data_IF_861120694772
#
_entry.id   IF_861120694772
#
_cell.length_a   1.000
_cell.length_b   1.000
_cell.length_c   1.000
_cell.angle_alpha   90.00
_cell.angle_beta   90.00
_cell.angle_gamma   90.00
#
_symmetry.space_group_name_H-M   'P 1'
#
loop_
_entity.id
_entity.type
_entity.pdbx_description
1 polymer ?
#
# COMPACT_ATOMS: atom_id res chain seq x y z
N UNK A 1 -40.17 -4.07 0.58
CA UNK A 1 -38.80 -5.19 0.87
C UNK A 1 -37.69 -4.74 0.89
N UNK A 2 -37.47 -3.48 1.41
CA UNK A 2 -35.72 -2.89 1.19
C UNK A 2 -34.84 -3.53 2.08
N UNK A 3 -34.12 -4.82 1.29
CA UNK A 3 -33.33 -5.58 1.92
C UNK A 3 -31.88 -4.39 2.03
N UNK A 4 -31.58 -3.49 2.87
CA UNK A 4 -30.52 -2.69 3.02
C UNK A 4 -29.28 -3.89 3.30
N UNK A 5 -29.12 -4.59 2.20
CA UNK A 5 -27.53 -5.48 2.24
C UNK A 5 -26.62 -5.14 2.99
N UNK A 6 -26.85 -5.43 4.60
CA UNK A 6 -25.64 -5.72 5.15
C UNK A 6 -24.06 -5.86 4.50
N UNK A 7 -23.36 -5.09 4.28
CA UNK A 7 -22.17 -5.26 3.51
C UNK A 7 -21.68 -5.67 4.56
N UNK A 8 -21.01 -7.19 4.60
CA UNK A 8 -19.93 -7.45 5.59
C UNK A 8 -19.16 -6.68 5.74
N UNK A 9 -18.60 -6.63 7.22
CA UNK A 9 -17.32 -5.57 7.70
C UNK A 9 -16.26 -6.37 7.17
N UNK A 10 -15.41 -5.41 6.64
CA UNK A 10 -14.06 -5.96 6.11
C UNK A 10 -13.38 -6.96 7.26
N UNK A 11 -12.97 -7.77 6.26
CA UNK A 11 -12.57 -8.78 7.14
C UNK A 11 -11.39 -8.69 8.04
N UNK A 12 -11.10 -8.91 9.59
CA UNK A 12 -10.17 -8.50 10.40
C UNK A 12 -8.87 -8.34 9.53
N UNK A 13 -8.55 -9.33 8.54
CA UNK A 13 -6.79 -9.55 8.37
C UNK A 13 -6.83 -8.50 7.47
N UNK A 14 -7.68 -8.37 6.12
CA UNK A 14 -8.23 -7.22 4.99
C UNK A 14 -8.21 -5.78 5.69
N UNK A 15 -8.53 -5.48 7.00
CA UNK A 15 -8.71 -4.43 7.57
C UNK A 15 -7.46 -3.96 8.13
N UNK A 16 -7.02 -4.62 8.56
CA UNK A 16 -5.04 -4.20 9.01
C UNK A 16 -4.01 -4.27 8.13
N UNK A 17 -4.17 -5.15 6.80
CA UNK A 17 -3.69 -4.55 5.42
C UNK A 17 -3.95 -3.17 4.88
N UNK A 18 -4.84 -2.60 5.18
CA UNK A 18 -5.96 -1.44 4.52
C UNK A 18 -5.41 -0.44 5.42
N UNK A 19 -5.74 -0.51 7.09
CA UNK A 19 -5.06 0.68 7.71
C UNK A 19 -4.02 0.70 7.58
N UNK A 20 -2.76 -0.21 7.50
CA UNK A 20 -1.37 -0.26 7.80
C UNK A 20 -0.84 1.06 6.36
N UNK A 21 -1.67 0.63 5.05
CA UNK A 21 -1.38 1.63 4.50
C UNK A 21 -1.62 2.96 4.22
N UNK A 22 -3.10 3.61 5.22
CA UNK A 22 -3.18 4.52 5.60
C UNK A 22 -2.39 5.10 6.47
N UNK A 23 -1.67 4.39 7.33
CA UNK A 23 -0.81 5.31 8.40
C UNK A 23 0.36 5.15 7.42
N UNK A 24 0.92 4.71 6.73
CA UNK A 24 1.83 5.03 6.08
C UNK A 24 1.70 6.37 4.98
N UNK A 25 0.69 6.14 4.94
CA UNK A 25 0.09 7.83 3.66
C UNK A 25 0.07 8.70 5.03
N UNK A 26 -0.73 9.02 5.98
CA UNK A 26 -0.56 9.66 7.17
C UNK A 26 0.54 9.87 8.10
N UNK A 27 1.66 10.32 7.32
CA UNK A 27 3.02 10.88 7.97
C UNK A 27 2.73 11.57 9.47
N UNK A 28 2.19 12.67 9.26
CA UNK A 28 1.64 13.49 10.19
C UNK A 28 0.92 13.06 11.46
N UNK A 29 0.14 12.32 11.30
CA UNK A 29 -0.87 10.97 11.77
C UNK A 29 -1.62 11.80 12.47
N UNK A 30 -2.41 12.80 11.76
CA UNK A 30 -3.53 13.40 11.61
C UNK A 30 -4.86 12.57 11.72
N UNK A 31 -4.78 11.44 10.99
CA UNK A 31 -6.40 10.73 10.99
C UNK A 31 -6.62 11.09 9.39
N UNK A 32 -6.33 11.89 8.98
CA UNK A 32 -6.90 12.49 7.61
C UNK A 32 -5.43 12.54 6.48
N UNK A 33 -5.85 11.91 5.20
CA UNK A 33 -5.31 12.25 4.14
C UNK A 33 -5.68 13.22 2.71
N UNK A 34 -4.75 13.90 2.33
CA UNK A 34 -5.65 14.45 1.25
C UNK A 34 -5.52 13.72 0.03
N UNK A 35 -7.21 13.78 -0.79
CA UNK A 35 -7.27 13.18 -1.82
C UNK A 35 -6.27 13.52 -3.33
N UNK A 36 -5.45 14.52 -3.19
CA UNK A 36 -4.67 14.61 -4.02
C UNK A 36 -3.44 14.24 -3.80
N UNK A 37 -2.89 13.95 -2.69
CA UNK A 37 -1.75 12.91 -2.31
C UNK A 37 -2.32 11.87 -2.70
N UNK A 38 -3.16 11.32 -2.44
CA UNK A 38 -4.03 10.14 -2.11
C UNK A 38 -3.88 9.89 -4.28
N UNK A 39 -4.46 10.35 -5.02
CA UNK A 39 -4.25 10.36 -6.27
C UNK A 39 -2.61 10.17 -6.77
N UNK A 40 -1.69 10.84 -6.15
CA UNK A 40 -0.23 11.09 -6.58
C UNK A 40 0.37 9.64 -6.10
N UNK A 41 -0.33 8.74 -5.09
CA UNK A 41 0.88 8.14 -4.55
C UNK A 41 0.23 6.87 -4.96
N UNK A 42 -0.96 6.78 -5.44
CA UNK A 42 -1.49 4.99 -5.49
C UNK A 42 -1.22 4.72 -6.79
N UNK A 43 -0.42 3.70 -7.32
CA UNK A 43 -0.22 2.88 -8.51
C UNK A 43 -1.53 2.60 -8.79
N UNK A 44 -1.73 2.67 -10.27
CA UNK A 44 -3.00 2.30 -10.49
C UNK A 44 -2.66 0.80 -11.00
N UNK A 45 -1.63 0.64 -11.56
CA UNK A 45 -1.38 -0.49 -12.31
C UNK A 45 -1.65 -1.75 -11.62
N UNK A 46 -1.81 -1.62 -10.50
CA UNK A 46 -2.02 -2.64 -9.32
C UNK A 46 -3.77 -2.50 -8.70
N UNK A 47 -4.62 -1.84 -9.44
CA UNK A 47 -5.86 -1.02 -9.18
C UNK A 47 -6.93 -2.59 -9.55
N UNK A 48 -7.47 -3.22 -8.81
CA UNK A 48 -7.91 -4.61 -9.06
C UNK A 48 -8.63 -4.65 -10.00
N UNK A 49 -9.51 -3.51 -9.99
CA UNK A 49 -10.32 -3.84 -11.92
C UNK A 49 -9.45 -3.65 -13.13
N UNK A 50 -7.88 -2.97 -12.68
CA UNK A 50 -6.83 -2.95 -13.73
C UNK A 50 -6.53 -3.92 -14.45
N UNK A 51 -6.18 -5.15 -12.95
CA UNK A 51 -5.25 -6.34 -13.26
C UNK A 51 -6.58 -7.16 -13.63
N UNK A 52 -7.71 -7.24 -13.17
CA UNK A 52 -9.00 -8.15 -13.72
C UNK A 52 -9.29 -7.85 -15.16
N UNK A 53 -9.02 -6.98 -15.64
CA UNK A 53 -9.49 -6.33 -16.85
C UNK A 53 -10.85 -5.93 -17.22
N UNK A 54 -11.60 -5.17 -15.86
CA UNK A 54 -12.24 -4.21 -16.01
C UNK A 54 -12.80 -2.60 -16.20
N UNK A 55 -11.71 -2.98 -15.84
CA UNK A 55 -11.15 -1.18 -15.93
C UNK A 55 -10.26 -1.21 -17.77
N UNK A 56 -10.46 -0.21 -18.48
CA UNK A 56 -9.84 -0.28 -20.05
C UNK A 56 -8.36 0.14 -20.09
N UNK A 57 -8.02 1.24 -18.77
CA UNK A 57 -6.69 1.83 -18.42
C UNK A 57 -6.89 2.19 -17.16
N UNK A 58 -5.69 2.39 -16.45
CA UNK A 58 -5.29 3.41 -15.50
C UNK A 58 -6.15 4.76 -15.49
N UNK A 59 -6.38 5.23 -16.56
CA UNK A 59 -7.16 6.83 -16.67
C UNK A 59 -8.77 6.27 -16.07
N UNK A 60 -8.91 5.25 -16.51
CA UNK A 60 -10.78 5.08 -16.16
C UNK A 60 -10.58 4.83 -14.54
N UNK A 61 -9.79 4.20 -13.93
CA UNK A 61 -9.25 3.88 -12.88
C UNK A 61 -9.15 5.05 -11.89
N UNK A 62 -8.07 5.52 -12.40
CA UNK A 62 -7.96 6.99 -11.68
C UNK A 62 -9.45 7.64 -11.29
N UNK A 63 -10.20 8.03 -12.81
CA UNK A 63 -11.34 8.61 -13.04
C UNK A 63 -12.70 7.78 -11.96
N UNK A 64 -12.55 6.86 -12.02
CA UNK A 64 -13.88 6.03 -11.21
C UNK A 64 -13.04 6.47 -9.52
N UNK A 65 -11.71 6.27 -8.87
CA UNK A 65 -11.29 7.06 -7.46
C UNK A 65 -11.62 8.49 -7.31
N UNK A 66 -11.11 9.71 -8.10
CA UNK A 66 -11.40 10.74 -8.12
C UNK A 66 -13.02 10.77 -7.90
N UNK A 67 -13.91 10.24 -8.39
CA UNK A 67 -15.10 10.38 -8.92
C UNK A 67 -15.90 9.90 -7.42
N UNK A 68 -15.33 8.64 -6.59
CA UNK A 68 -15.52 8.53 -4.95
C UNK A 68 -15.37 9.16 -3.93
N UNK A 69 -14.06 10.32 -4.19
CA UNK A 69 -13.88 11.37 -3.22
C UNK A 69 -14.17 12.71 -3.84
N UNK A 70 -15.41 13.03 -5.21
CA UNK A 70 -15.59 14.01 -5.34
C UNK A 70 -16.74 15.12 -4.36
N UNK A 71 -15.57 15.88 -4.17
CA UNK A 71 -16.30 16.81 -3.00
C UNK A 71 -15.83 16.53 -1.74
N UNK A 72 -14.67 15.70 -1.53
CA UNK A 72 -13.79 15.74 -0.43
C UNK A 72 -12.59 16.57 -0.78
N UNK A 73 -12.05 17.13 0.23
CA UNK A 73 -10.43 17.47 0.47
C UNK A 73 -9.76 16.37 0.93
N UNK A 74 -10.30 15.75 1.76
CA UNK A 74 -9.47 14.90 2.45
C UNK A 74 -10.34 13.60 3.19
N UNK A 75 -9.29 12.68 2.94
CA UNK A 75 -10.22 11.23 3.53
C UNK A 75 -9.72 10.74 4.33
N UNK A 76 -10.47 10.13 5.79
CA UNK A 76 -10.34 9.41 7.06
C UNK A 76 -10.52 8.03 6.81
N UNK A 77 -9.43 7.39 7.79
CA UNK A 77 -8.91 6.00 7.42
C UNK A 77 -10.45 4.70 7.81
N UNK A 78 -11.55 5.51 8.27
CA UNK A 78 -12.64 4.95 8.18
C UNK A 78 -13.66 5.35 6.88
N UNK A 79 -13.12 6.17 5.87
CA UNK A 79 -13.45 6.35 4.33
C UNK A 79 -13.15 5.59 3.70
N UNK A 80 -11.63 5.35 3.82
CA UNK A 80 -10.60 4.39 3.45
C UNK A 80 -10.58 3.07 3.71
N UNK A 81 -11.03 2.52 4.35
CA UNK A 81 -11.85 1.66 4.84
C UNK A 81 -12.95 0.76 4.03
N UNK A 82 -13.94 1.95 4.45
CA UNK A 82 -15.39 1.39 3.54
C UNK A 82 -15.01 1.44 2.23
N UNK A 83 -14.25 2.24 1.58
CA UNK A 83 -14.05 2.29 -0.08
C UNK A 83 -13.44 1.15 -0.35
N UNK A 84 -12.26 0.23 0.55
CA UNK A 84 -11.91 -1.19 0.51
C UNK A 84 -12.72 -2.25 0.60
N UNK A 85 -14.07 -2.14 1.48
CA UNK A 85 -14.87 -3.05 1.41
C UNK A 85 -16.01 -3.24 0.34
N UNK A 86 -15.69 -2.06 -0.62
CA UNK A 86 -16.49 -2.22 -1.74
C UNK A 86 -15.92 -2.77 -2.44
N UNK A 87 -14.26 -2.90 -2.75
CA UNK A 87 -13.24 -3.45 -3.48
C UNK A 87 -13.24 -4.85 -2.85
N UNK A 88 -13.36 -5.21 -1.68
CA UNK A 88 -13.13 -6.37 -1.25
C UNK A 88 -13.66 -7.67 -1.96
N UNK A 89 -15.07 -7.71 -2.25
CA UNK A 89 -16.09 -8.12 -2.70
C UNK A 89 -15.54 -8.47 -3.98
N UNK A 90 -14.53 -8.26 -5.17
CA UNK A 90 -13.85 -8.27 -6.52
C UNK A 90 -13.43 -9.02 -6.70
N UNK A 91 -12.36 -9.31 -4.93
CA UNK A 91 -11.06 -10.23 -4.62
C UNK A 91 -10.90 -10.79 -4.20
N UNK A 92 -10.51 -12.11 -5.07
CA UNK A 92 -10.71 -13.68 -4.40
C UNK A 92 -9.37 -13.86 -3.27
N UNK A 93 -9.73 -14.04 -1.70
CA UNK A 93 -8.33 -14.47 -1.46
C UNK A 93 -7.79 -13.29 -0.70
N UNK A 94 -7.13 -13.57 0.52
CA UNK A 94 -7.00 -12.55 1.37
C UNK A 94 -5.02 -11.87 1.27
N UNK A 95 -4.59 -13.04 1.08
CA UNK A 95 -3.47 -12.77 0.34
C UNK A 95 -3.12 -12.00 -0.74
N UNK A 96 -3.65 -12.07 -2.10
CA UNK A 96 -3.87 -11.60 -3.33
C UNK A 96 -4.34 -9.96 -2.72
N UNK A 97 -5.24 -10.10 -1.77
CA UNK A 97 -5.99 -8.56 -1.75
C UNK A 97 -4.44 -7.83 -0.82
N UNK A 98 -3.77 -8.18 0.46
CA UNK A 98 -2.88 -7.90 0.73
C UNK A 98 -1.81 -7.39 0.29
N UNK A 99 -1.07 -8.71 -0.80
CA UNK A 99 -0.04 -8.26 -1.73
C UNK A 99 -0.67 -7.07 -2.86
N UNK A 100 -1.88 -6.74 -3.04
CA UNK A 100 -2.24 -5.64 -4.47
C UNK A 100 -2.44 -4.45 -3.45
N UNK A 101 -2.55 -4.71 -2.22
CA UNK A 101 -2.88 -3.13 -1.51
C UNK A 101 -1.06 -2.73 -0.91
N UNK A 102 -0.40 -3.40 -0.87
CA UNK A 102 1.24 -3.55 -0.98
C UNK A 102 1.40 -2.60 -1.69
N UNK A 103 1.52 -2.85 -3.35
CA UNK A 103 1.72 -2.73 -4.51
C UNK A 103 1.48 -1.55 -4.80
N UNK A 104 -0.10 -1.36 -4.73
CA UNK A 104 -0.55 -0.17 -4.81
C UNK A 104 0.05 1.02 -4.11
N UNK A 105 0.27 0.73 -2.98
CA UNK A 105 0.35 1.91 -2.17
C UNK A 105 2.06 1.90 -2.19
N UNK A 106 2.75 1.46 -2.81
CA UNK A 106 4.46 1.17 -2.47
C UNK A 106 4.50 1.35 -1.31
N UNK A 107 4.52 0.05 -0.25
CA UNK A 107 4.37 -0.15 0.76
C UNK A 107 5.64 -1.13 1.02
N UNK A 108 6.76 0.06 1.45
CA UNK A 108 8.26 -1.40 0.76
C UNK A 108 8.34 -2.04 2.24
N UNK A 109 8.49 -3.88 1.88
CA UNK A 109 8.66 -4.62 3.05
C UNK A 109 9.40 -4.24 4.26
N UNK A 110 10.51 -3.52 4.20
CA UNK A 110 11.00 -2.26 5.41
C UNK A 110 10.13 -1.62 6.40
N UNK A 111 8.88 -1.15 5.75
CA UNK A 111 7.75 -0.33 6.84
C UNK A 111 7.22 -1.82 7.15
N UNK A 112 7.73 -2.13 8.53
CA UNK A 112 7.42 -2.82 9.60
C UNK A 112 5.97 -2.86 9.76
N UNK A 113 4.82 -3.75 9.31
CA UNK A 113 3.65 -3.37 9.86
C UNK A 113 3.38 -4.25 10.59
N UNK A 114 2.85 -3.18 11.49
CA UNK A 114 2.47 -3.95 13.21
C UNK A 114 1.16 -4.82 13.27
N UNK A 115 1.54 -6.20 13.19
CA UNK A 115 0.51 -7.86 12.81
C UNK A 115 0.28 -8.36 11.75
N UNK A 116 1.75 -8.33 10.77
CA UNK A 116 2.12 -9.78 9.99
C UNK A 116 3.07 -10.37 10.07
N UNK A 117 2.53 -11.45 10.37
CA UNK A 117 3.33 -13.22 11.00
C UNK A 117 3.69 -13.19 9.57
N UNK A 118 5.06 -12.37 9.11
CA UNK A 118 5.64 -13.30 7.82
C UNK A 118 6.71 -12.39 6.87
N UNK A 119 7.26 -11.28 7.49
CA UNK A 119 8.27 -10.31 6.96
C UNK A 119 9.25 -11.10 7.54
N UNK A 120 9.46 -12.15 6.82
CA UNK A 120 11.16 -12.18 7.40
C UNK A 120 11.50 -12.54 5.78
N UNK A 121 11.92 -11.80 5.06
CA UNK A 121 12.60 -11.93 3.89
C UNK A 121 14.38 -11.14 4.15
N UNK A 122 15.24 -11.47 4.99
CA UNK A 122 16.53 -11.73 4.48
C UNK A 122 16.93 -10.73 3.90
N UNK A 123 17.31 -9.49 4.69
CA UNK A 123 18.35 -8.30 4.69
C UNK A 123 19.90 -8.71 5.34
N UNK A 124 20.78 -10.32 4.52
CA UNK A 124 21.85 -10.48 5.04
C UNK A 124 22.13 -9.58 3.55
N UNK A 125 22.68 -8.31 4.65
CA UNK A 125 23.95 -8.10 4.15
C UNK A 125 25.45 -8.31 4.06
N UNK A 126 25.73 -8.17 3.11
CA UNK A 126 27.51 -8.30 2.63
C UNK A 126 28.28 -7.77 1.99
N UNK A 127 28.29 -6.21 2.25
CA UNK A 127 29.35 -5.34 1.96
C UNK A 127 30.32 -6.13 1.75
N UNK A 128 31.51 -5.98 0.42
CA UNK A 128 32.96 -6.71 0.74
C UNK A 128 33.68 -5.52 1.15
N UNK A 129 34.70 -6.14 1.58
CA UNK A 129 35.55 -5.15 2.82
C UNK A 129 35.74 -4.55 1.66
N UNK A 130 36.02 -3.09 2.01
CA UNK A 130 37.02 -1.87 1.86
C UNK A 130 38.54 -2.33 1.22
N UNK A 131 39.10 -2.08 0.67
CA UNK A 131 40.84 -2.36 1.10
C UNK A 131 40.87 -1.10 0.87
N UNK A 132 40.83 -0.26 1.85
CA UNK A 132 41.20 1.20 2.19
C UNK A 132 42.97 0.83 2.15
N UNK A 133 43.86 1.39 2.02
CA UNK A 133 44.86 2.14 2.94
C UNK A 133 46.24 2.05 1.95
N UNK A 134 46.75 3.28 1.24
CA UNK A 134 48.11 3.05 1.23
C UNK A 134 48.83 3.32 2.53
N UNK A 135 50.61 2.84 2.40
CA UNK A 135 51.70 4.10 2.87
C UNK A 135 52.93 3.33 3.27
N UNK A 136 53.93 3.55 2.12
CA UNK A 136 55.08 3.42 2.29
C UNK A 136 55.81 2.37 3.79
N UNK A 137 56.86 2.24 2.93
CA UNK A 137 58.50 2.87 3.91
C UNK A 137 58.80 1.41 2.97
N UNK A 138 60.23 1.76 2.54
CA UNK A 138 61.29 1.60 3.28
C UNK A 138 62.51 1.41 3.48
N UNK A 139 63.98 1.20 2.29
CA UNK A 139 65.05 0.66 2.57
C UNK A 139 65.74 -0.64 2.83
N UNK A 140 66.37 -0.82 2.21
CA UNK A 140 67.78 -1.58 2.34
C UNK A 140 67.72 -3.05 2.40
N UNK A 141 68.43 -3.97 2.57
CA UNK A 141 69.84 -3.94 1.24
C UNK A 141 70.16 -4.70 0.31
#
# INVERSE_FOLDING_TARGET
>A
ELVAGVRPPLPPRRALAVRAAFDLLDKDKTGRVGVERLCQRYDLRYHPGVMNGTLANEDEALKGFRRRWRGQSEVTCQDFLDYYQDMSIHIDGDDFFEETIRRAWRIHNDDVVPGTPGSIHSREFRSPPGSGGAAASGGRR
#
